data_IF_469704121278
#
_entry.id   IF_469704121278
#
_cell.length_a   1.000
_cell.length_b   1.000
_cell.length_c   1.000
_cell.angle_alpha   90.00
_cell.angle_beta   90.00
_cell.angle_gamma   90.00
#
_symmetry.space_group_name_H-M   'P 1'
#
loop_
_entity.id
_entity.type
_entity.pdbx_description
1 polymer ?
#
# COMPACT_ATOMS: atom_id res chain seq x y z
N UNK A 1 32.61 15.85 -12.34
CA UNK A 1 31.91 14.84 -11.58
C UNK A 1 31.85 14.70 -10.13
N UNK A 2 31.05 14.90 -9.50
CA UNK A 2 30.63 14.85 -8.28
C UNK A 2 31.14 13.20 -7.71
N UNK A 3 32.22 12.73 -7.33
CA UNK A 3 32.74 11.35 -6.65
C UNK A 3 31.58 11.35 -4.80
N UNK A 4 30.90 10.23 -5.18
CA UNK A 4 29.95 9.86 -4.19
C UNK A 4 30.70 8.62 -3.39
N UNK A 5 30.91 9.07 -1.99
CA UNK A 5 31.59 8.65 -1.19
C UNK A 5 30.72 6.43 -1.16
N UNK A 6 31.71 5.97 -0.91
CA UNK A 6 31.22 4.20 -1.31
C UNK A 6 30.95 3.65 0.22
N UNK A 7 31.35 4.34 1.28
CA UNK A 7 31.12 3.92 2.75
C UNK A 7 30.35 3.69 3.33
N UNK A 8 29.99 2.80 4.70
CA UNK A 8 28.70 2.72 5.15
C UNK A 8 28.34 4.46 5.97
N UNK A 9 29.21 4.76 6.34
CA UNK A 9 28.60 6.21 6.70
C UNK A 9 27.93 7.34 6.08
N UNK A 10 28.23 6.91 4.47
CA UNK A 10 27.57 7.93 3.90
C UNK A 10 26.39 7.65 3.37
N UNK A 11 25.68 6.16 3.77
CA UNK A 11 24.26 5.86 3.54
C UNK A 11 23.80 6.14 4.85
N UNK A 12 24.48 5.74 6.53
CA UNK A 12 23.78 5.74 7.45
C UNK A 12 23.35 7.35 7.79
N UNK A 13 23.82 8.93 6.72
CA UNK A 13 23.56 9.89 6.79
C UNK A 13 22.43 10.26 5.65
N UNK A 14 22.23 9.73 4.79
CA UNK A 14 21.34 9.81 3.56
C UNK A 14 20.05 9.23 4.64
N UNK A 15 20.02 7.70 5.56
CA UNK A 15 18.93 7.35 6.47
C UNK A 15 18.67 8.68 7.34
N UNK A 16 19.71 9.66 7.80
CA UNK A 16 19.40 10.55 8.98
C UNK A 16 18.35 11.67 8.13
N UNK A 17 18.82 11.98 7.38
CA UNK A 17 17.81 12.92 6.75
C UNK A 17 16.68 12.64 5.47
N UNK A 18 16.30 10.97 5.49
CA UNK A 18 15.17 10.87 4.90
C UNK A 18 13.70 11.15 5.70
N UNK A 19 13.25 12.73 5.32
CA UNK A 19 11.89 12.55 5.68
C UNK A 19 10.55 11.35 5.65
N UNK A 20 11.05 10.73 4.78
CA UNK A 20 10.26 9.36 4.86
C UNK A 20 10.28 8.33 5.57
N UNK A 21 11.89 8.26 6.37
CA UNK A 21 12.15 6.93 7.36
C UNK A 21 11.05 6.50 7.95
N UNK A 22 10.02 7.23 8.58
CA UNK A 22 8.93 6.90 9.27
C UNK A 22 7.59 6.01 8.46
N UNK A 23 7.65 6.33 7.04
CA UNK A 23 6.80 5.35 6.71
C UNK A 23 6.94 3.47 6.69
N UNK A 24 8.13 3.73 6.67
CA UNK A 24 8.47 1.73 7.07
C UNK A 24 7.92 1.31 8.05
N UNK A 25 7.48 2.04 9.31
CA UNK A 25 7.07 1.57 9.75
C UNK A 25 5.26 1.34 9.85
N UNK A 26 4.48 1.69 8.62
CA UNK A 26 3.78 0.94 7.79
C UNK A 26 3.23 0.25 7.32
N UNK A 27 4.44 -0.65 7.37
CA UNK A 27 4.70 -2.15 7.08
C UNK A 27 4.88 -3.17 7.70
N UNK A 28 4.39 -4.27 7.77
CA UNK A 28 4.93 -5.93 8.29
C UNK A 28 6.53 -5.93 8.14
N UNK A 29 7.31 -5.88 9.34
CA UNK A 29 8.80 -5.96 9.06
C UNK A 29 8.92 -7.20 10.03
N UNK A 30 9.03 -8.91 9.77
CA UNK A 30 9.46 -9.43 10.88
C UNK A 30 10.90 -10.13 10.70
N UNK A 31 11.02 -9.36 9.64
CA UNK A 31 12.62 -10.03 9.25
C UNK A 31 13.49 -8.67 9.32
N UNK A 32 14.26 -8.56 10.20
CA UNK A 32 14.78 -6.80 10.00
C UNK A 32 15.89 -6.97 8.95
N UNK A 33 16.82 -7.96 9.26
CA UNK A 33 18.15 -8.11 8.39
C UNK A 33 17.83 -8.39 7.12
N UNK A 34 16.46 -8.95 6.89
CA UNK A 34 16.19 -8.98 5.46
C UNK A 34 16.18 -8.06 3.78
N UNK A 35 17.37 -7.91 3.15
CA UNK A 35 16.97 -6.22 2.26
C UNK A 35 16.40 -7.03 0.91
N UNK A 36 15.01 -6.44 1.34
CA UNK A 36 13.80 -6.85 -0.18
C UNK A 36 13.76 -5.49 -1.26
N UNK A 37 14.52 -6.47 -1.92
CA UNK A 37 14.64 -5.70 -3.55
C UNK A 37 13.54 -6.16 -4.48
N UNK A 38 12.22 -6.88 -4.15
CA UNK A 38 12.02 -7.36 -5.17
C UNK A 38 10.18 -6.86 -4.86
N UNK A 39 10.23 -4.84 -4.29
CA UNK A 39 8.80 -4.88 -4.14
C UNK A 39 8.62 -3.85 -5.62
N UNK A 40 8.65 -4.07 -6.34
CA UNK A 40 8.12 -3.69 -7.72
C UNK A 40 7.46 -5.46 -8.22
N UNK A 41 7.45 -6.57 -7.83
CA UNK A 41 6.66 -7.71 -8.27
C UNK A 41 5.57 -7.67 -7.49
N UNK A 42 5.96 -7.80 -5.93
CA UNK A 42 5.25 -7.90 -4.47
C UNK A 42 5.38 -6.68 -3.65
N UNK A 43 4.66 -5.79 -3.55
CA UNK A 43 4.36 -4.89 -2.23
C UNK A 43 4.90 -5.94 -1.31
N UNK A 44 5.72 -5.08 -0.21
CA UNK A 44 5.41 -5.46 1.14
C UNK A 44 3.93 -4.98 1.58
N UNK A 45 3.49 -6.01 2.72
CA UNK A 45 2.19 -5.90 3.34
C UNK A 45 2.22 -4.76 4.05
N UNK A 46 1.57 -4.16 3.86
CA UNK A 46 0.90 -2.73 5.04
C UNK A 46 0.35 -3.18 6.02
N UNK A 47 0.57 -2.63 7.34
CA UNK A 47 -0.17 -3.30 8.60
C UNK A 47 -1.74 -2.80 8.45
N UNK A 48 -1.83 -1.84 8.38
CA UNK A 48 -3.18 -1.65 8.26
C UNK A 48 -4.33 -2.55 7.15
N UNK A 49 -3.46 -3.20 6.29
CA UNK A 49 -4.04 -4.25 5.47
C UNK A 49 -4.27 -5.45 5.93
N UNK A 50 -3.85 -5.62 7.23
CA UNK A 50 -4.12 -7.26 8.19
C UNK A 50 -5.38 -6.74 9.02
N UNK A 51 -5.31 -5.65 9.60
CA UNK A 51 -6.54 -4.55 10.23
C UNK A 51 -7.61 -5.01 9.43
N UNK A 52 -7.94 -4.28 8.20
CA UNK A 52 -9.12 -3.99 7.14
C UNK A 52 -9.42 -5.98 6.70
N UNK A 53 -8.71 -6.51 6.56
CA UNK A 53 -8.75 -8.22 6.35
C UNK A 53 -9.57 -8.69 7.68
N UNK A 54 -9.00 -8.51 8.57
CA UNK A 54 -9.61 -9.19 9.77
C UNK A 54 -11.13 -8.38 10.01
N UNK A 55 -11.06 -7.37 9.57
CA UNK A 55 -12.74 -6.69 10.29
C UNK A 55 -13.23 -7.30 8.69
N UNK A 56 -12.83 -7.02 7.56
CA UNK A 56 -14.25 -7.72 6.74
C UNK A 56 -14.46 -8.99 6.48
N UNK A 57 -13.45 -9.63 7.18
CA UNK A 57 -13.83 -11.43 7.51
C UNK A 57 -15.22 -11.47 8.41
N UNK A 58 -14.47 -11.01 9.44
CA UNK A 58 -15.54 -10.96 10.47
C UNK A 58 -16.52 -10.64 11.25
N UNK A 59 -16.10 -9.12 10.98
CA UNK A 59 -17.58 -8.17 11.07
C UNK A 59 -17.96 -7.84 9.53
N UNK A 60 -17.64 -7.58 8.66
CA UNK A 60 -18.70 -6.69 7.49
C UNK A 60 -19.16 -8.56 6.92
N UNK A 61 -18.15 -9.52 6.73
CA UNK A 61 -18.71 -10.82 5.69
C UNK A 61 -19.79 -11.54 6.91
N UNK A 62 -18.65 -11.96 8.03
CA UNK A 62 -19.53 -12.67 8.84
C UNK A 62 -20.31 -12.46 9.78
N UNK A 63 -21.05 -10.94 10.08
CA UNK A 63 -22.26 -10.65 10.73
C UNK A 63 -22.91 -9.61 9.72
N UNK A 64 -22.72 -8.70 8.76
CA UNK A 64 -23.68 -7.93 7.73
C UNK A 64 -23.86 -9.05 6.76
N UNK A 65 -23.06 -10.18 6.42
CA UNK A 65 -23.83 -10.80 5.36
C UNK A 65 -24.25 -10.26 3.70
N UNK A 66 -24.90 -10.49 3.39
CA UNK A 66 -25.60 -9.76 2.31
C UNK A 66 -25.94 -8.08 2.38
N UNK A 67 -26.12 -7.52 3.49
CA UNK A 67 -26.06 -6.29 3.74
C UNK A 67 -24.90 -5.75 3.34
N UNK A 68 -23.42 -6.04 2.98
CA UNK A 68 -22.45 -5.55 3.15
C UNK A 68 -22.45 -4.80 1.86
N UNK A 69 -23.39 -5.45 0.93
CA UNK A 69 -23.69 -4.17 -0.78
C UNK A 69 -23.95 -3.33 -0.80
N UNK A 70 -25.10 -3.07 0.33
CA UNK A 70 -25.83 -1.79 0.30
C UNK A 70 -24.98 -1.06 1.80
N UNK A 71 -23.82 -1.15 2.12
CA UNK A 71 -23.02 -0.74 2.80
C UNK A 71 -21.63 -0.50 2.81
N UNK A 72 -21.15 0.02 1.39
CA UNK A 72 -20.16 -0.21 0.89
C UNK A 72 -19.51 -0.58 -0.23
N UNK A 73 -19.24 -1.62 -0.16
CA UNK A 73 -18.98 -2.96 -1.10
C UNK A 73 -19.35 -2.40 -2.81
N UNK A 74 -20.81 -2.46 -2.54
CA UNK A 74 -20.67 -1.96 -4.35
C UNK A 74 -20.00 -0.63 -4.49
N UNK A 75 -19.80 0.27 -4.10
CA UNK A 75 -19.13 1.42 -4.56
C UNK A 75 -17.56 1.53 -4.29
N UNK A 76 -17.28 0.93 -3.86
CA UNK A 76 -15.56 0.05 -3.13
C UNK A 76 -14.69 0.44 -4.34
N UNK A 77 -15.16 0.00 -5.78
CA UNK A 77 -14.34 -0.21 -6.98
C UNK A 77 -14.24 1.61 -7.68
N UNK A 78 -15.03 1.87 -7.49
CA UNK A 78 -15.11 3.80 -7.57
C UNK A 78 -14.56 4.60 -6.64
N UNK A 79 -14.49 4.00 -5.43
CA UNK A 79 -13.68 5.13 -4.21
C UNK A 79 -12.53 4.70 -4.15
N UNK A 80 -11.66 3.47 -4.81
CA UNK A 80 -10.40 2.87 -4.67
C UNK A 80 -9.96 3.65 -5.97
N UNK A 81 -10.58 3.72 -7.07
CA UNK A 81 -10.01 4.35 -8.07
C UNK A 81 -10.07 5.49 -7.96
N UNK A 82 -11.16 6.25 -7.94
CA UNK A 82 -10.62 8.24 -7.08
C UNK A 82 -9.19 8.11 -6.56
N UNK A 83 -8.80 7.12 -5.39
CA UNK A 83 -7.69 7.18 -4.68
C UNK A 83 -6.57 7.28 -5.70
N UNK A 84 -6.80 6.23 -6.21
CA UNK A 84 -5.45 6.10 -7.31
C UNK A 84 -5.55 7.00 -8.35
N UNK A 85 -6.48 7.78 -8.88
CA UNK A 85 -6.54 8.78 -9.88
C UNK A 85 -5.39 10.29 -9.32
N UNK A 86 -5.85 10.07 -8.08
CA UNK A 86 -4.98 11.24 -7.49
C UNK A 86 -3.32 10.81 -7.80
N UNK A 87 -2.62 10.02 -8.28
CA UNK A 87 -0.86 9.60 -8.33
C UNK A 87 -0.92 9.24 -9.96
N UNK A 88 -1.78 9.52 -10.48
CA UNK A 88 -1.97 8.98 -12.07
C UNK A 88 -2.21 10.14 -13.07
N UNK A 89 -2.50 11.58 -12.37
CA UNK A 89 -3.55 12.74 -13.10
C UNK A 89 -4.54 12.46 -13.75
N UNK A 90 -5.15 11.75 -12.91
CA UNK A 90 -6.57 11.75 -13.33
C UNK A 90 -7.93 11.86 -12.59
N UNK A 91 -9.14 12.29 -13.11
CA UNK A 91 -10.19 13.07 -12.49
C UNK A 91 -10.37 11.93 -11.34
N UNK A 92 -10.91 12.34 -10.09
CA UNK A 92 -11.85 11.41 -9.77
C UNK A 92 -12.95 9.79 -10.05
N UNK A 93 -13.62 10.47 -11.02
CA UNK A 93 -14.70 9.98 -11.95
C UNK A 93 -14.11 8.90 -12.95
N UNK A 94 -13.14 8.73 -13.33
CA UNK A 94 -11.98 8.50 -14.49
C UNK A 94 -11.62 7.16 -14.36
N UNK A 95 -11.43 6.86 -13.25
CA UNK A 95 -10.60 5.44 -12.90
C UNK A 95 -11.53 4.57 -12.01
N UNK A 96 -11.66 3.49 -12.29
CA UNK A 96 -12.02 2.27 -11.45
C UNK A 96 -11.08 1.16 -11.25
N UNK A 97 -11.21 0.55 -10.52
CA UNK A 97 -10.86 -0.37 -10.12
C UNK A 97 -11.62 -2.20 -10.14
N UNK A 98 -10.52 -2.97 -11.13
CA UNK A 98 -11.61 -4.16 -11.63
C UNK A 98 -10.74 -4.96 -12.23
N UNK A 99 -11.35 -6.37 -12.10
CA UNK A 99 -10.60 -7.51 -12.58
C UNK A 99 -9.03 -7.73 -12.16
N UNK A 100 -8.14 -7.94 -13.48
CA UNK A 100 -6.93 -7.74 -13.37
C UNK A 100 -6.66 -6.83 -14.93
N UNK A 101 -5.04 -6.75 -14.69
CA UNK A 101 -4.18 -6.40 -15.98
C UNK A 101 -4.41 -6.84 -17.16
N UNK A 102 -4.56 -7.93 -17.36
CA UNK A 102 -4.77 -8.84 -18.99
C UNK A 102 -6.20 -9.77 -19.12
N UNK A 103 -6.50 -10.05 -19.97
CA UNK A 103 -7.61 -10.28 -20.59
C UNK A 103 -7.18 -12.31 -20.38
#
# INVERSE_FOLDING_TARGET
MMTVPLDRSYADQLDAADDLAGMQQAFVNLEPDMIYLDGNSLGRLPRAAVDLADDLVRRQWGERLIRGWNEGWFDLPERIGAKIARLIGAAPDEVIVADSTSV
#
